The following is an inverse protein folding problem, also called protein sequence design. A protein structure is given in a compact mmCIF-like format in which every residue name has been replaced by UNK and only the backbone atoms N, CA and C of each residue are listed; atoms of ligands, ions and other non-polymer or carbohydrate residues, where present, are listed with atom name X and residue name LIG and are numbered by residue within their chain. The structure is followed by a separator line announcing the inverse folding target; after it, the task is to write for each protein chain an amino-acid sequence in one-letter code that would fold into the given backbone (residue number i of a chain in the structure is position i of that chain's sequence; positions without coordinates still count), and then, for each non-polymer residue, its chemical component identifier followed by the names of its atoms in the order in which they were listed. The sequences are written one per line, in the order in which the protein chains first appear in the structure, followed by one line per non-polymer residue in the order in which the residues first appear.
data_IF_205787163141
#
_entry.id   IF_205787163141
#
_cell.length_a   1.000
_cell.length_b   1.000
_cell.length_c   1.000
_cell.angle_alpha   90.00
_cell.angle_beta   90.00
_cell.angle_gamma   90.00
#
_symmetry.space_group_name_H-M   'P 1'
#
loop_
_entity.id
_entity.type
_entity.pdbx_description
1 polymer ?
#
# COMPACT_ATOMS: atom_id res chain seq x y z
N UNK A 1 0.65 24.99 -11.93
CA UNK A 1 -0.57 24.42 -13.08
C UNK A 1 -1.37 23.86 -12.54
N UNK A 2 -2.73 24.00 -12.84
CA UNK A 2 -3.56 22.60 -12.86
C UNK A 2 -3.39 21.35 -13.74
N UNK A 3 -3.61 20.34 -13.62
CA UNK A 3 -3.87 19.79 -15.30
C UNK A 3 -5.15 18.68 -14.92
N UNK A 4 -6.37 19.09 -14.57
CA UNK A 4 -6.92 18.68 -14.66
C UNK A 4 -7.50 18.85 -15.75
N UNK A 5 -7.96 16.78 -16.32
CA UNK A 5 -8.83 16.57 -17.66
C UNK A 5 -10.20 15.94 -17.10
N UNK A 6 -10.99 16.00 -18.15
CA UNK A 6 -12.57 15.24 -18.19
C UNK A 6 -11.99 13.82 -17.79
N UNK A 7 -11.13 13.12 -18.14
CA UNK A 7 -10.56 11.63 -17.65
C UNK A 7 -10.15 11.43 -16.46
N UNK A 8 -10.05 12.39 -15.39
CA UNK A 8 -9.28 12.82 -14.16
C UNK A 8 -10.14 11.97 -13.26
N UNK A 9 -10.14 10.68 -12.32
CA UNK A 9 -10.67 10.32 -11.65
C UNK A 9 -10.80 11.16 -10.24
N UNK A 10 -12.36 10.88 -9.78
CA UNK A 10 -12.58 11.12 -8.28
C UNK A 10 -12.21 10.48 -7.40
N UNK A 11 -10.90 10.65 -6.64
CA UNK A 11 -10.48 9.86 -5.53
C UNK A 11 -10.23 10.52 -4.07
N UNK A 12 -10.40 9.62 -3.19
CA UNK A 12 -10.31 10.47 -1.59
C UNK A 12 -9.89 8.76 -1.13
N UNK A 13 -8.49 9.10 -0.15
CA UNK A 13 -7.95 8.17 0.64
C UNK A 13 -7.22 6.78 -0.42
N UNK A 14 -7.03 7.33 -1.40
CA UNK A 14 -6.05 6.30 -2.51
C UNK A 14 -4.66 6.59 -2.26
N UNK A 15 -4.15 5.18 -2.65
CA UNK A 15 -2.25 5.45 -2.55
C UNK A 15 -2.12 5.58 -4.07
N UNK A 16 -0.69 6.65 -3.96
CA UNK A 16 -0.07 6.80 -5.66
C UNK A 16 1.15 6.30 -5.73
N UNK A 17 1.59 5.34 -6.45
CA UNK A 17 2.89 4.87 -6.43
C UNK A 17 3.78 5.73 -7.88
N UNK A 18 4.96 5.37 -8.03
CA UNK A 18 5.83 5.92 -9.17
C UNK A 18 6.18 4.58 -10.03
N UNK A 19 5.74 4.52 -11.04
CA UNK A 19 6.28 3.23 -11.68
C UNK A 19 7.40 3.87 -13.31
N UNK A 20 8.05 3.22 -13.24
CA UNK A 20 9.13 3.93 -14.34
C UNK A 20 9.87 5.47 -14.81
N UNK A 21 9.59 6.06 -13.18
CA UNK A 21 10.14 7.44 -13.07
C UNK A 21 8.94 8.68 -14.40
N UNK A 22 7.73 7.82 -14.93
CA UNK A 22 7.06 8.48 -15.64
C UNK A 22 5.43 8.15 -15.29
N UNK A 23 5.09 6.53 -14.40
CA UNK A 23 3.71 6.60 -14.64
C UNK A 23 3.39 6.57 -13.22
N UNK A 24 2.42 7.43 -12.84
CA UNK A 24 1.08 7.62 -11.37
C UNK A 24 0.62 6.62 -11.55
N UNK A 25 0.78 6.05 -10.71
CA UNK A 25 -0.15 4.52 -10.18
C UNK A 25 -1.28 5.03 -9.08
N UNK A 26 -2.03 5.36 -9.56
CA UNK A 26 -3.41 5.65 -8.28
C UNK A 26 -4.30 4.08 -8.47
N UNK A 27 -4.29 3.89 -7.12
CA UNK A 27 -4.70 2.50 -6.43
C UNK A 27 -5.73 2.78 -5.49
N UNK A 28 -7.04 2.02 -5.74
CA UNK A 28 -8.13 2.56 -4.51
C UNK A 28 -8.55 3.49 -4.69
N UNK A 29 -9.52 3.85 -3.37
CA UNK A 29 -9.82 5.18 -2.93
C UNK A 29 -11.37 4.94 -2.81
N UNK A 30 -12.08 6.30 -2.37
CA UNK A 30 -13.46 6.59 -2.31
C UNK A 30 -13.55 7.69 -3.91
N UNK A 31 -14.74 7.13 -4.28
CA UNK A 31 -15.34 7.69 -5.65
C UNK A 31 -16.41 8.84 -5.56
N UNK A 32 -16.72 9.24 -4.58
CA UNK A 32 -17.89 10.00 -4.11
C UNK A 32 -19.08 9.14 -3.66
N UNK A 33 -19.02 8.38 -3.91
CA UNK A 33 -20.57 7.14 -4.36
C UNK A 33 -19.97 5.88 -3.38
N UNK A 34 -19.00 5.19 -3.69
CA UNK A 34 -18.20 3.83 -3.24
C UNK A 34 -16.85 4.16 -2.66
N UNK A 35 -16.50 2.69 -2.02
CA UNK A 35 -14.98 2.75 -2.15
C UNK A 35 -14.95 1.53 -3.71
N UNK A 36 -13.65 2.02 -4.08
CA UNK A 36 -13.38 1.35 -5.68
C UNK A 36 -11.88 0.76 -5.29
N UNK A 37 -11.76 -0.46 -5.86
CA UNK A 37 -10.19 -1.39 -5.91
C UNK A 37 -9.46 -0.74 -7.61
N UNK A 38 -10.16 0.19 -8.19
CA UNK A 38 -9.75 0.57 -9.78
C UNK A 38 -8.14 1.05 -9.76
N UNK A 39 -7.89 0.96 -10.70
CA UNK A 39 -6.42 1.45 -11.12
C UNK A 39 -6.45 2.13 -11.81
N UNK A 40 -5.73 3.64 -11.76
CA UNK A 40 -6.03 4.55 -12.72
C UNK A 40 -4.34 5.17 -12.70
N UNK A 41 -4.19 5.34 -14.27
CA UNK A 41 -2.60 5.59 -14.29
C UNK A 41 -2.37 6.43 -15.18
N UNK A 42 -1.76 7.76 -14.78
CA UNK A 42 -1.50 8.97 -15.75
C UNK A 42 0.13 8.82 -16.21
N UNK A 43 0.24 8.96 -17.16
CA UNK A 43 1.44 8.94 -17.96
C UNK A 43 1.63 10.93 -18.44
N UNK A 44 3.13 10.85 -17.52
CA UNK A 44 3.79 11.97 -17.18
C UNK A 44 4.27 12.65 -18.16
N UNK A 45 4.84 12.14 -19.35
CA UNK A 45 5.42 12.05 -20.72
C UNK A 45 4.24 12.87 -21.57
N UNK A 46 2.99 11.98 -21.73
CA UNK A 46 2.32 12.49 -22.61
C UNK A 46 1.25 13.70 -22.02
N UNK A 47 1.44 13.70 -20.59
CA UNK A 47 0.47 14.61 -19.94
C UNK A 47 -1.24 13.73 -19.94
N UNK A 48 -1.56 12.60 -20.07
CA UNK A 48 -2.64 11.92 -20.08
C UNK A 48 -2.85 10.91 -19.58
N UNK A 49 -4.00 10.64 -19.29
CA UNK A 49 -4.92 9.19 -18.49
C UNK A 49 -4.54 8.23 -19.79
N UNK A 50 -4.05 6.88 -19.01
CA UNK A 50 -4.18 5.95 -19.83
C UNK A 50 -5.78 5.08 -19.46
N UNK A 51 -6.09 4.49 -20.41
CA UNK A 51 -7.47 3.56 -19.73
C UNK A 51 -7.42 2.84 -18.86
N UNK A 52 -8.54 3.05 -17.97
CA UNK A 52 -8.54 3.03 -16.26
C UNK A 52 -8.80 1.53 -16.43
N UNK A 53 -8.20 0.64 -15.35
CA UNK A 53 -8.28 -0.36 -15.04
C UNK A 53 -9.50 -0.54 -14.19
N UNK A 54 -10.89 -0.38 -14.45
CA UNK A 54 -11.73 -0.64 -13.39
C UNK A 54 -13.15 -1.46 -14.21
N UNK A 55 -12.92 -2.51 -14.79
CA UNK A 55 -13.50 -3.43 -15.39
C UNK A 55 -12.51 -4.71 -16.16
N UNK A 56 -13.36 -5.79 -16.03
CA UNK A 56 -12.80 -6.68 -16.76
C UNK A 56 -12.28 -6.52 -18.47
N UNK A 57 -11.49 -7.00 -19.17
CA UNK A 57 -10.18 -7.80 -18.55
C UNK A 57 -8.90 -6.66 -18.29
N UNK A 58 -9.01 -5.33 -17.73
CA UNK A 58 -7.95 -4.95 -17.85
C UNK A 58 -7.88 -4.82 -15.92
N UNK A 59 -8.63 -5.54 -14.93
CA UNK A 59 -8.47 -5.10 -13.56
C UNK A 59 -8.97 -6.56 -13.41
N UNK A 60 -8.15 -8.23 -12.80
CA UNK A 60 -8.80 -9.21 -12.30
C UNK A 60 -8.51 -9.50 -11.04
N UNK A 61 -9.23 -10.58 -10.47
CA UNK A 61 -8.43 -11.50 -8.75
C UNK A 61 -8.55 -10.22 -7.63
N UNK A 62 -9.40 -8.85 -7.76
CA UNK A 62 -9.84 -8.76 -6.79
C UNK A 62 -11.71 -9.09 -6.23
N UNK A 63 -11.83 -9.31 -4.86
CA UNK A 63 -13.47 -9.77 -4.93
C UNK A 63 -14.37 -8.87 -5.02
N UNK A 64 -15.06 -9.55 -5.64
CA UNK A 64 -16.67 -8.72 -6.46
C UNK A 64 -17.47 -7.88 -5.14
N UNK A 65 -17.85 -6.78 -5.57
CA UNK A 65 -18.37 -5.50 -4.99
C UNK A 65 -17.22 -4.89 -3.54
N UNK A 66 -16.42 -5.57 -3.20
CA UNK A 66 -15.39 -5.23 -2.03
C UNK A 66 -14.69 -3.64 -2.63
N UNK A 67 -13.86 -2.74 -1.78
CA UNK A 67 -13.35 -2.02 -2.68
C UNK A 67 -12.31 -1.39 -1.16
N UNK A 68 -11.11 -0.41 -1.75
CA UNK A 68 -9.95 -0.22 -1.23
C UNK A 68 -10.22 1.28 -0.75
N UNK A 69 -10.31 1.55 0.27
CA UNK A 69 -9.71 3.07 0.88
C UNK A 69 -8.84 3.57 2.24
N UNK A 70 -8.53 4.40 2.40
CA UNK A 70 -7.10 4.54 3.61
C UNK A 70 -6.28 3.10 3.64
N UNK A 71 -5.85 2.31 2.78
CA UNK A 71 -5.27 1.44 2.54
C UNK A 71 -3.52 2.34 2.53
N UNK A 72 -2.86 1.45 2.55
CA UNK A 72 -1.48 1.50 2.44
C UNK A 72 -0.88 0.54 1.04
N UNK A 73 0.08 1.20 0.40
CA UNK A 73 0.95 0.28 -1.28
C UNK A 73 2.16 0.91 -0.83
N UNK A 74 2.37 -0.36 -1.90
CA UNK A 74 4.33 -0.27 -1.84
C UNK A 74 4.88 -0.98 -3.12
N UNK A 75 5.50 -0.51 -3.93
CA UNK A 75 6.22 -0.86 -5.14
C UNK A 75 7.15 -2.01 -4.60
N UNK A 76 6.83 -3.84 -4.78
CA UNK A 76 7.91 -4.82 -4.38
C UNK A 76 8.22 -4.89 -5.52
N UNK A 77 9.60 -4.74 -5.97
CA UNK A 77 10.38 -4.96 -7.20
C UNK A 77 11.21 -6.62 -6.87
N UNK A 78 10.65 -7.28 -8.29
CA UNK A 78 11.58 -8.28 -8.60
C UNK A 78 11.65 -8.58 -10.12
N UNK A 79 12.33 -8.83 -10.71
CA UNK A 79 12.89 -9.12 -12.29
C UNK A 79 12.68 -8.82 -13.41
N UNK A 80 13.73 -7.89 -14.21
CA UNK A 80 14.31 -8.00 -15.24
C UNK A 80 13.53 -7.38 -16.53
N UNK A 81 12.17 -7.54 -15.83
CA UNK A 81 11.20 -6.88 -17.21
C UNK A 81 10.73 -5.43 -17.03
N UNK A 82 11.20 -4.61 -17.89
CA UNK A 82 10.91 -3.26 -18.02
C UNK A 82 9.37 -2.81 -17.89
N UNK A 83 8.43 -3.83 -18.32
CA UNK A 83 7.27 -3.23 -18.53
C UNK A 83 6.53 -4.12 -17.36
N UNK A 84 6.97 -4.48 -16.69
CA UNK A 84 6.52 -4.95 -15.51
C UNK A 84 6.01 -3.97 -13.95
N UNK A 85 5.12 -3.95 -13.35
CA UNK A 85 4.46 -3.62 -12.15
C UNK A 85 4.43 -4.63 -11.02
N UNK A 86 4.56 -4.17 -9.79
CA UNK A 86 4.75 -5.09 -8.56
C UNK A 86 4.21 -4.36 -6.98
N UNK A 87 3.74 -4.53 -6.60
CA UNK A 87 3.03 -3.83 -5.44
C UNK A 87 2.38 -4.82 -4.62
N UNK A 88 2.97 -4.56 -3.37
CA UNK A 88 1.55 -4.85 -2.19
C UNK A 88 1.02 -3.98 -1.48
N UNK A 89 -0.34 -4.52 -1.73
CA UNK A 89 -1.17 -3.74 -0.70
C UNK A 89 -1.51 -4.23 0.61
N UNK A 90 -2.06 -3.25 1.35
CA UNK A 90 -2.03 -3.63 2.60
C UNK A 90 -3.27 -2.47 3.18
N UNK A 91 -4.45 -3.86 3.50
CA UNK A 91 -5.64 -2.47 4.62
C UNK A 91 -6.66 -2.81 4.21
N UNK A 92 -7.69 -2.25 4.27
CA UNK A 92 -9.19 -2.65 4.51
C UNK A 92 -9.74 -2.88 3.22
N UNK A 93 -10.03 -4.37 2.63
CA UNK A 93 -10.99 -4.78 2.16
C UNK A 93 -12.35 -4.41 2.77
N UNK A 94 -13.19 -3.81 2.27
CA UNK A 94 -14.93 -3.61 2.37
C UNK A 94 -15.96 -3.24 1.92
N UNK A 95 -16.70 -3.77 1.76
CA UNK A 95 -18.54 -3.19 1.37
C UNK A 95 -19.10 -3.00 2.60
N UNK A 96 -20.46 -2.12 2.57
CA UNK A 96 -20.48 -1.87 3.76
C UNK A 96 -21.82 -2.74 4.24
N UNK A 97 -21.41 -3.75 3.97
CA UNK A 97 -22.26 -5.32 4.29
C UNK A 97 -21.90 -6.60 4.71
N UNK A 98 -20.35 -6.30 4.67
CA UNK A 98 -19.90 -7.71 4.65
C UNK A 98 -17.97 -7.16 5.19
N UNK A 99 -17.63 -7.93 6.77
CA UNK A 99 -15.98 -7.29 6.89
C UNK A 99 -15.84 -8.58 7.17
N UNK A 100 -14.08 -8.70 6.52
CA UNK A 100 -13.41 -10.24 7.19
C UNK A 100 -12.77 -9.59 8.50
N UNK A 101 -11.94 -10.58 9.26
CA UNK A 101 -11.66 -10.28 10.43
C UNK A 101 -10.01 -9.67 10.72
N UNK A 102 -9.61 -10.67 9.19
CA UNK A 102 -7.68 -10.43 9.23
C UNK A 102 -8.43 -9.24 7.81
N UNK A 103 -7.10 -8.24 8.04
CA UNK A 103 -6.82 -7.42 7.44
C UNK A 103 -5.92 -8.12 5.70
N UNK A 104 -6.78 -7.73 4.73
CA UNK A 104 -6.20 -8.47 3.36
C UNK A 104 -5.20 -7.81 2.82
N UNK A 105 -4.17 -9.09 2.47
CA UNK A 105 -2.93 -8.23 1.44
C UNK A 105 -3.28 -8.70 -0.01
N UNK A 106 -2.81 -7.81 -0.45
CA UNK A 106 -2.98 -8.42 -1.69
C UNK A 106 -1.33 -8.05 -2.90
N UNK A 107 -1.56 -8.90 -3.50
CA UNK A 107 -0.16 -8.66 -4.57
C UNK A 107 -0.70 -7.82 -5.73
N UNK A 108 -0.57 -7.00 -6.14
CA UNK A 108 -0.91 -6.40 -7.35
C UNK A 108 0.46 -6.20 -8.36
N UNK A 109 -0.25 -6.77 -9.15
CA UNK A 109 0.61 -6.68 -10.93
C UNK A 109 0.15 -6.17 -11.88
N UNK A 110 0.71 -5.29 -12.39
CA UNK A 110 0.63 -4.73 -13.75
C UNK A 110 1.38 -4.70 -14.62
N UNK A 111 0.93 -5.10 -15.88
CA UNK A 111 2.05 -5.13 -17.32
C UNK A 111 1.54 -4.38 -18.36
N UNK A 112 2.51 -3.12 -18.72
CA UNK A 112 2.08 -2.21 -19.67
C UNK A 112 2.46 -2.83 -21.09
N UNK A 113 1.17 -2.23 -21.98
CA UNK A 113 0.91 -3.62 -23.20
C UNK A 113 0.80 -1.82 -24.19
N UNK A 114 1.26 -3.09 -25.32
CA UNK A 114 1.14 -1.57 -26.11
C UNK A 114 1.89 -0.21 -26.73
N UNK A 115 3.05 -0.61 -25.88
CA UNK A 115 3.97 0.50 -25.90
C UNK A 115 4.15 1.44 -26.90
N UNK A 116 4.24 1.31 -28.14
CA UNK A 116 4.59 1.92 -29.43
C UNK A 116 3.48 2.57 -30.13
N UNK A 117 2.39 2.45 -29.23
CA UNK A 117 1.17 2.61 -29.91
C UNK A 117 0.13 3.38 -29.11
N UNK A 118 -0.69 4.63 -29.76
CA UNK A 118 -1.93 5.75 -29.19
C UNK A 118 -2.62 5.07 -28.73
N UNK A 119 -2.66 3.51 -28.14
CA UNK A 119 -3.21 2.73 -27.51
C UNK A 119 -2.58 2.22 -26.24
N UNK A 120 -1.34 2.60 -26.04
CA UNK A 120 -0.99 2.06 -24.48
C UNK A 120 -1.85 2.13 -23.67
N UNK A 121 -2.04 0.57 -22.54
CA UNK A 121 -2.92 0.85 -21.42
C UNK A 121 -2.06 -0.03 -20.55
N UNK A 122 -2.34 -0.16 -19.36
CA UNK A 122 -2.28 -0.94 -18.13
C UNK A 122 -2.95 -2.50 -17.70
N UNK A 123 -2.26 -2.85 -18.05
CA UNK A 123 -3.34 -4.35 -17.34
C UNK A 123 -3.18 -4.56 -16.10
N UNK A 124 -3.83 -5.05 -15.36
CA UNK A 124 -3.58 -5.37 -13.53
C UNK A 124 -4.54 -6.47 -12.89
N UNK A 125 -3.89 -7.16 -12.53
CA UNK A 125 -4.35 -8.29 -11.70
C UNK A 125 -3.69 -8.54 -9.77
N UNK A 126 -4.87 -8.27 -9.09
CA UNK A 126 -4.48 -8.41 -7.90
C UNK A 126 -4.55 -10.36 -7.38
N UNK A 127 -3.91 -10.88 -6.62
CA UNK A 127 -3.92 -11.70 -6.02
C UNK A 127 -3.91 -11.88 -4.37
N UNK A 128 -4.47 -12.25 -3.69
CA UNK A 128 -4.97 -12.67 -2.16
C UNK A 128 -3.41 -13.26 -1.72
N UNK A 129 -3.13 -12.46 -0.93
CA UNK A 129 -1.66 -13.13 -0.33
C UNK A 129 -2.11 -14.76 0.80
N UNK A 130 -1.35 -15.19 0.93
CA UNK A 130 -1.60 -16.30 1.48
C UNK A 130 -2.06 -16.36 3.21
N UNK A 131 -3.05 -16.90 3.12
CA UNK A 131 -3.91 -17.08 4.54
C UNK A 131 -3.09 -16.79 5.57
N UNK A 132 -1.78 -17.85 5.84
CA UNK A 132 -1.17 -17.30 6.81
C UNK A 132 -0.42 -16.20 7.16
N UNK A 133 -0.48 -15.27 6.34
CA UNK A 133 -0.03 -13.67 6.26
C UNK A 133 -1.17 -13.13 6.95
N UNK A 134 -1.33 -12.80 8.77
CA UNK A 134 -2.34 -11.81 8.98
C UNK A 134 -1.58 -10.58 9.67
N UNK A 135 -2.08 -9.63 9.47
CA UNK A 135 -2.59 -8.38 9.90
C UNK A 135 -3.65 -7.48 10.60
N UNK A 136 -4.00 -7.15 12.05
CA UNK A 136 -5.28 -6.58 11.83
C UNK A 136 -6.19 -5.67 11.09
N UNK A 137 -6.94 -5.97 10.70
CA UNK A 137 -8.13 -4.69 9.74
C UNK A 137 -7.45 -3.86 10.14
N UNK A 138 -7.14 -2.85 9.24
CA UNK A 138 -6.82 -1.06 9.71
C UNK A 138 -6.99 -0.63 8.45
N UNK A 139 -7.34 1.05 8.82
CA UNK A 139 -7.09 1.55 7.45
C UNK A 139 -6.54 2.96 8.26
N UNK A 140 -6.56 3.86 7.83
CA UNK A 140 -5.29 5.19 7.91
C UNK A 140 -4.17 5.15 8.70
N UNK A 141 -3.43 3.52 8.48
CA UNK A 141 -2.07 3.43 8.82
C UNK A 141 -1.05 3.92 7.92
N UNK A 142 -0.25 4.17 8.18
CA UNK A 142 1.33 4.07 7.00
C UNK A 142 1.77 3.80 7.04
N UNK A 143 2.29 3.03 5.96
CA UNK A 143 3.46 2.44 5.75
C UNK A 143 4.75 3.23 5.15
N UNK A 144 5.90 2.46 5.15
CA UNK A 144 7.04 3.28 4.30
C UNK A 144 8.16 2.04 4.02
N UNK A 145 8.84 2.50 3.16
CA UNK A 145 10.02 1.20 2.67
C UNK A 145 11.10 2.01 3.49
N UNK A 146 11.87 0.74 3.88
CA UNK A 146 13.04 1.54 5.12
C UNK A 146 14.61 1.71 4.05
N UNK A 147 14.13 0.44 2.51
CA UNK A 147 15.24 0.89 1.60
C UNK A 147 15.15 -0.11 0.10
N UNK A 148 15.60 0.02 -1.12
CA UNK A 148 15.99 -1.12 -1.48
C UNK A 148 16.86 -2.52 -0.98
N UNK A 149 17.86 -1.97 -0.29
CA UNK A 149 18.66 -3.04 0.16
C UNK A 149 19.12 -2.82 1.74
N UNK A 150 18.41 -2.91 2.54
CA UNK A 150 18.70 -3.27 3.95
C UNK A 150 17.29 -3.74 4.74
N UNK A 151 16.52 -4.61 5.32
CA UNK A 151 16.05 -4.96 6.31
C UNK A 151 16.99 -5.03 7.82
N UNK A 152 16.67 -4.03 8.88
CA UNK A 152 17.31 -4.48 10.30
C UNK A 152 16.52 -5.34 10.52
N UNK A 153 17.54 -6.32 10.91
CA UNK A 153 16.82 -7.84 11.71
C UNK A 153 17.38 -7.26 13.20
N UNK A 154 16.80 -7.72 13.85
CA UNK A 154 17.21 -8.65 15.42
C UNK A 154 17.54 -10.03 15.09
N UNK A 155 18.45 -10.05 14.82
CA UNK A 155 19.05 -11.86 14.39
C UNK A 155 18.70 -12.38 12.96
N UNK A 156 19.50 -12.17 12.46
CA UNK A 156 20.20 -12.90 10.93
C UNK A 156 19.14 -12.64 9.71
N UNK A 157 20.39 -12.75 9.04
CA UNK A 157 20.71 -13.04 7.31
C UNK A 157 19.39 -11.75 6.03
N UNK A 158 20.81 -11.50 5.21
CA UNK A 158 20.24 -10.44 3.75
C UNK A 158 19.10 -11.28 3.04
N UNK A 159 18.26 -10.22 2.85
CA UNK A 159 17.04 -10.43 1.73
C UNK A 159 16.64 -8.79 1.30
N UNK A 160 16.25 -9.01 0.54
CA UNK A 160 15.81 -7.59 -0.46
C UNK A 160 14.50 -7.35 0.19
N UNK A 161 14.33 -5.71 0.83
CA UNK A 161 13.07 -5.36 0.70
C UNK A 161 12.47 -5.35 2.17
N UNK A 162 12.15 -4.26 2.85
CA UNK A 162 11.24 -4.60 4.04
C UNK A 162 10.25 -3.36 4.22
N UNK A 163 9.10 -3.28 4.19
CA UNK A 163 8.00 -2.39 4.87
C UNK A 163 7.46 -2.87 6.34
N UNK A 164 7.67 -1.06 6.51
CA UNK A 164 6.79 -0.70 8.25
C UNK A 164 5.64 -0.78 7.79
N UNK A 165 4.81 -1.42 8.91
CA UNK A 165 3.73 -1.08 9.15
C UNK A 165 3.00 -0.38 9.88
N UNK A 166 2.72 0.56 10.45
CA UNK A 166 2.46 1.47 11.60
C UNK A 166 1.27 0.96 12.30
N UNK A 167 0.84 1.91 13.41
CA UNK A 167 -0.41 1.58 13.51
C UNK A 167 -1.37 2.35 13.15
N UNK A 168 -3.07 2.40 13.07
CA UNK A 168 -3.98 2.50 12.07
C UNK A 168 -5.15 2.60 13.36
N UNK A 169 -6.68 2.79 12.30
CA UNK A 169 -7.57 2.59 12.94
C UNK A 169 -7.85 1.40 12.97
N UNK A 170 -8.25 0.64 14.10
CA UNK A 170 -9.32 -0.20 14.02
C UNK A 170 -10.36 -0.74 13.68
N UNK A 171 -10.98 -1.56 13.28
CA UNK A 171 -12.30 -1.43 12.68
C UNK A 171 -13.35 -2.73 14.28
N UNK A 172 -13.33 -2.12 15.03
CA UNK A 172 -14.70 -2.58 15.83
C UNK A 172 -15.44 -1.63 16.75
N UNK A 173 -17.01 -1.88 15.81
CA UNK A 173 -18.05 -1.14 16.46
C UNK A 173 -18.23 -1.21 17.11
N UNK A 174 -17.76 -1.76 18.51
CA UNK A 174 -17.54 -1.84 20.28
C UNK A 174 -16.28 -0.98 20.81
N UNK A 175 -15.11 -1.19 19.80
CA UNK A 175 -14.14 -0.34 20.36
C UNK A 175 -13.63 0.74 18.88
N UNK A 176 -13.83 1.92 19.60
CA UNK A 176 -13.28 2.66 18.69
C UNK A 176 -11.72 3.29 19.15
N UNK A 177 -10.72 3.30 17.95
CA UNK A 177 -9.44 3.67 18.45
C UNK A 177 -7.94 3.49 17.17
N UNK A 178 -7.18 4.02 17.26
CA UNK A 178 -5.83 3.29 16.79
C UNK A 178 -5.66 1.87 17.59
N UNK A 179 -4.77 1.13 16.95
CA UNK A 179 -4.53 -0.10 16.99
C UNK A 179 -2.85 0.21 17.52
N UNK A 180 -1.99 -0.39 18.80
CA UNK A 180 -0.85 0.06 18.62
C UNK A 180 0.01 -1.27 18.73
N UNK A 181 -0.16 -2.50 17.70
CA UNK A 181 0.16 -3.24 17.02
C UNK A 181 1.04 -2.69 15.77
N UNK A 182 2.96 -3.15 15.98
CA UNK A 182 3.74 -2.85 14.51
C UNK A 182 3.94 -3.92 14.36
N UNK A 183 4.22 -4.32 12.68
CA UNK A 183 4.37 -5.26 11.84
C UNK A 183 5.88 -4.93 11.27
N UNK A 184 6.50 -5.72 10.83
CA UNK A 184 7.61 -5.82 9.82
C UNK A 184 7.29 -6.91 8.57
N UNK A 185 7.30 -6.58 7.49
CA UNK A 185 7.07 -7.06 5.94
C UNK A 185 8.11 -7.34 5.27
N UNK A 186 8.78 -8.74 5.18
CA UNK A 186 10.31 -9.01 4.70
C UNK A 186 9.61 -9.41 3.29
N UNK A 187 10.19 -9.32 2.19
CA UNK A 187 9.63 -10.20 1.06
C UNK A 187 11.12 -11.54 1.04
N UNK A 188 10.68 -12.38 0.18
CA UNK A 188 12.10 -13.29 -0.43
C UNK A 188 11.66 -13.47 -1.71
N UNK A 189 12.67 -13.03 -2.34
CA UNK A 189 12.90 -13.09 -3.77
C UNK A 189 13.50 -14.40 -4.38
N UNK A 190 12.99 -15.73 -4.90
CA UNK A 190 13.38 -16.12 -5.67
C UNK A 190 13.39 -16.57 -7.00
N UNK A 191 13.85 -16.60 -7.73
CA UNK A 191 13.96 -17.20 -9.85
C UNK A 191 12.67 -17.04 -10.40
N UNK A 192 11.22 -17.06 -9.51
CA UNK A 192 10.23 -17.01 -9.95
C UNK A 192 8.97 -17.36 -9.08
N UNK A 193 8.97 -16.09 -7.91
CA UNK A 193 8.14 -15.43 -6.79
C UNK A 193 8.83 -14.62 -6.00
N UNK A 194 7.66 -14.09 -5.60
CA UNK A 194 7.79 -13.25 -4.56
C UNK A 194 6.65 -13.49 -3.21
N UNK A 195 7.91 -14.27 -2.25
CA UNK A 195 7.29 -14.98 -1.33
C UNK A 195 7.24 -13.82 0.07
N UNK A 196 6.06 -12.91 0.35
CA UNK A 196 5.82 -12.01 1.86
C UNK A 196 5.95 -12.83 2.89
N UNK A 197 6.80 -12.04 4.18
CA UNK A 197 6.83 -12.80 5.43
C UNK A 197 6.34 -11.93 6.59
N UNK A 198 5.67 -11.59 7.35
CA UNK A 198 5.03 -10.75 8.15
C UNK A 198 5.45 -11.27 9.59
N UNK A 199 6.25 -10.47 10.39
CA UNK A 199 6.78 -10.00 11.71
C UNK A 199 5.38 -9.12 12.54
N UNK A 200 5.03 -9.68 13.45
CA UNK A 200 4.54 -8.70 14.61
C UNK A 200 5.62 -8.64 15.33
N UNK A 201 6.66 -7.08 15.61
CA UNK A 201 7.49 -6.96 16.20
C UNK A 201 7.29 -5.74 17.28
N UNK A 202 5.60 -6.07 17.67
CA UNK A 202 5.65 -5.06 19.02
C UNK A 202 4.26 -4.59 19.25
N UNK A 203 4.57 -3.46 20.14
CA UNK A 203 3.60 -2.46 19.94
C UNK A 203 4.07 -1.14 20.41
N UNK A 204 3.40 -0.37 20.07
CA UNK A 204 3.68 1.22 20.08
C UNK A 204 2.80 1.56 21.48
N UNK A 205 3.31 2.61 22.30
CA UNK A 205 3.14 2.75 23.57
C UNK A 205 2.22 4.33 23.26
N UNK A 206 1.90 4.77 22.46
CA UNK A 206 1.22 6.03 21.73
C UNK A 206 0.46 5.18 20.55
N UNK A 207 -0.76 4.78 20.53
CA UNK A 207 -0.92 4.40 19.20
C UNK A 207 -1.68 5.32 18.67
N UNK A 208 -1.81 5.39 17.04
CA UNK A 208 -2.22 6.68 16.26
C UNK A 208 -2.53 5.94 14.90
N UNK A 209 -3.34 6.90 14.54
CA UNK A 209 -4.35 6.46 12.70
C UNK A 209 -3.78 7.51 12.50
N UNK A 210 -3.32 8.35 10.72
CA UNK A 210 -3.19 8.98 9.85
C UNK A 210 -1.98 10.13 10.36
N UNK A 211 -0.95 9.15 10.86
CA UNK A 211 0.34 9.72 10.99
C UNK A 211 0.87 9.85 9.91
N UNK A 212 2.04 10.94 9.77
CA UNK A 212 2.96 10.62 8.65
C UNK A 212 4.27 10.30 8.98
N UNK A 213 4.73 9.45 8.29
CA UNK A 213 5.96 7.99 8.41
C UNK A 213 6.96 9.12 7.21
N UNK A 214 8.18 9.08 7.48
CA UNK A 214 9.39 9.11 6.82
C UNK A 214 10.39 8.00 7.02
N UNK A 215 11.26 7.68 5.88
CA UNK A 215 12.84 7.45 6.26
C UNK A 215 13.73 7.45 6.27
N UNK A 216 14.60 8.19 6.82
CA UNK A 216 15.89 8.51 6.91
C UNK A 216 17.03 8.13 5.55
N UNK A 217 17.22 7.84 4.77
CA UNK A 217 18.02 7.46 3.85
C UNK A 217 19.27 7.04 3.90
N UNK A 218 19.54 7.95 4.92
CA UNK A 218 21.30 8.20 4.96
C UNK A 218 21.92 6.67 6.50
N UNK A 219 20.84 6.44 7.41
CA UNK A 219 20.55 5.91 8.58
C UNK A 219 19.52 4.45 8.15
N UNK A 220 19.07 4.35 7.54
CA UNK A 220 17.64 3.55 7.63
C UNK A 220 16.77 3.38 8.85
N UNK A 221 16.49 4.85 9.38
CA UNK A 221 15.75 4.66 10.55
C UNK A 221 14.65 5.21 10.01
N UNK A 222 13.21 4.74 10.44
CA UNK A 222 11.77 4.76 10.23
C UNK A 222 11.14 6.47 11.05
N UNK A 223 10.73 7.13 10.40
CA UNK A 223 10.32 7.94 11.67
C UNK A 223 8.68 7.99 11.25
N UNK A 224 7.80 8.28 12.40
CA UNK A 224 6.54 8.62 12.64
C UNK A 224 6.32 9.93 13.54
N UNK A 225 5.46 11.24 12.92
CA UNK A 225 4.92 12.29 13.31
C UNK A 225 3.78 12.47 13.28
N UNK A 226 2.92 12.84 14.40
CA UNK A 226 1.70 13.20 14.24
C UNK A 226 0.80 12.42 14.68
N UNK A 227 -0.78 12.27 13.82
CA UNK A 227 -1.50 12.01 13.70
C UNK A 227 -3.17 11.87 14.86
N UNK A 228 -3.97 11.00 14.77
CA UNK A 228 -5.02 10.97 16.01
C UNK A 228 -5.16 9.98 16.79
N UNK A 229 -4.40 10.46 18.32
CA UNK A 229 -4.14 8.93 19.29
C UNK A 229 -5.44 8.84 19.44
N UNK A 230 -6.32 7.30 20.89
CA UNK A 230 -7.20 7.40 21.28
C UNK A 230 -8.06 9.00 21.66
N UNK A 231 -9.52 8.58 21.74
CA UNK A 231 -10.58 9.55 21.49
C UNK A 231 -10.42 11.02 20.41
N UNK A 232 -9.19 10.52 19.22
CA UNK A 232 -9.08 11.83 18.13
C UNK A 232 -8.62 12.70 18.32
N UNK A 233 -7.62 12.47 20.04
CA UNK A 233 -6.50 13.33 20.54
C UNK A 233 -5.39 13.78 19.32
N UNK A 234 -5.21 15.02 18.81
CA UNK A 234 -4.05 15.21 17.74
C UNK A 234 -2.85 15.02 18.38
N UNK A 235 -1.29 14.33 18.07
CA UNK A 235 -0.16 14.16 18.87
C UNK A 235 0.50 15.04 17.99
N UNK A 236 1.32 15.52 19.41
CA UNK A 236 2.62 16.17 18.68
C UNK A 236 3.93 15.41 18.76
N UNK A 237 3.98 13.97 19.34
CA UNK A 237 5.00 13.16 19.18
C UNK A 237 5.81 12.67 18.07
N UNK A 238 7.34 13.23 18.02
CA UNK A 238 8.37 12.79 16.64
C UNK A 238 8.10 10.97 17.20
N UNK A 239 8.21 10.07 16.79
CA UNK A 239 8.92 8.63 17.41
C UNK A 239 9.74 8.16 15.85
N UNK A 240 10.85 7.58 16.29
CA UNK A 240 12.01 7.09 16.25
C UNK A 240 11.88 5.35 16.18
N UNK A 241 11.62 4.89 15.03
CA UNK A 241 12.20 3.28 14.69
C UNK A 241 13.68 2.77 15.09
N UNK A 242 14.08 3.01 16.16
CA UNK A 242 15.57 2.55 16.11
C UNK A 242 15.41 0.76 16.16
N UNK A 243 16.58 -0.12 15.52
CA UNK A 243 17.08 -1.40 16.20
C UNK A 243 17.53 -1.32 17.33
N UNK A 244 16.97 -1.99 17.64
CA UNK A 244 17.33 -2.61 19.08
C UNK A 244 18.53 -3.96 18.72
N UNK A 245 19.86 -3.86 19.98
CA UNK A 245 20.51 -5.10 19.34
C UNK A 245 20.22 -6.06 19.82
#
# INVERSE_FOLDING_TARGET
MEITSSDSPFLSQHTCLVFKDRYLVFIGGWNGHIRIPGIHTYDTQSNTWLPPALNEPLLTGFPQGAGLSAHSAQIIRSLDDENTFSAIIIGREGSLRSQRKAGNIYLLYGNLIDMDSSQQRMKYVYCEADSSLTVSSRSYHTSTPITPCTLVTIGGCKSVGGLFIGTGEGFNALRHGPLNSAYLLKYTENDSSIKPTIYEIGTIDEPRAYAVSAVCSNDGTAWLHGGLGPQGKTMNTLMKLIRVD
#
